data_IF_535963243903
#
_entry.id   IF_535963243903
#
_cell.length_a   1.000
_cell.length_b   1.000
_cell.length_c   1.000
_cell.angle_alpha   90.00
_cell.angle_beta   90.00
_cell.angle_gamma   90.00
#
_symmetry.space_group_name_H-M   'P 1'
#
loop_
_entity.id
_entity.type
_entity.pdbx_description
1 polymer ?
#
# COMPACT_ATOMS: atom_id res chain seq x y z
N UNK A 1 -13.27 -36.26 6.94
CA UNK A 1 -12.64 -35.45 6.34
C UNK A 1 -13.83 -33.98 6.37
N UNK A 2 -13.66 -32.75 6.60
CA UNK A 2 -13.98 -31.93 6.82
C UNK A 2 -13.90 -30.97 5.24
N UNK A 3 -15.51 -31.12 4.91
CA UNK A 3 -15.74 -30.38 4.07
C UNK A 3 -14.80 -29.41 3.42
N UNK A 4 -14.44 -28.89 1.92
CA UNK A 4 -13.83 -27.89 1.96
C UNK A 4 -14.49 -27.15 1.00
N UNK A 5 -14.07 -25.65 1.50
CA UNK A 5 -14.95 -24.58 1.01
C UNK A 5 -14.78 -24.38 -0.23
N UNK A 6 -16.10 -24.58 -1.39
CA UNK A 6 -16.32 -24.45 -2.48
C UNK A 6 -16.49 -23.53 -3.26
N UNK A 7 -15.86 -22.85 -4.35
CA UNK A 7 -15.89 -21.72 -4.82
C UNK A 7 -15.98 -21.28 -6.62
N UNK A 8 -17.56 -20.90 -6.18
CA UNK A 8 -17.09 -20.66 -8.59
C UNK A 8 -16.26 -19.42 -8.51
N UNK A 9 -15.69 -19.13 -9.63
CA UNK A 9 -15.08 -17.95 -9.89
C UNK A 9 -15.43 -17.77 -11.53
N UNK A 10 -16.25 -16.72 -11.24
CA UNK A 10 -17.44 -16.52 -12.83
C UNK A 10 -16.76 -15.47 -13.29
N UNK A 11 -16.66 -15.93 -14.92
CA UNK A 11 -15.94 -14.19 -15.70
C UNK A 11 -17.76 -14.11 -16.60
N UNK A 12 -18.60 -13.10 -16.32
CA UNK A 12 -19.58 -13.29 -17.00
C UNK A 12 -19.45 -12.47 -18.32
N UNK A 13 -20.29 -12.41 -19.23
CA UNK A 13 -20.68 -11.54 -20.43
C UNK A 13 -19.48 -11.61 -21.64
N UNK A 14 -18.49 -10.76 -22.59
CA UNK A 14 -18.27 -10.30 -23.28
C UNK A 14 -16.77 -10.49 -23.06
N UNK A 15 -16.50 -9.91 -21.24
CA UNK A 15 -15.39 -9.90 -20.49
C UNK A 15 -14.00 -10.77 -21.15
N UNK A 16 -13.45 -10.48 -21.75
CA UNK A 16 -11.82 -11.42 -21.93
C UNK A 16 -10.38 -11.26 -21.10
N UNK A 17 -10.72 -10.13 -20.11
CA UNK A 17 -9.52 -10.13 -19.14
C UNK A 17 -9.41 -11.09 -17.68
N UNK A 18 -8.75 -11.86 -18.29
CA UNK A 18 -9.23 -13.10 -17.56
C UNK A 18 -7.83 -12.93 -16.08
N UNK A 19 -6.66 -12.00 -16.53
CA UNK A 19 -5.95 -12.18 -15.45
C UNK A 19 -6.05 -12.17 -13.78
N UNK A 20 -6.83 -11.39 -13.49
CA UNK A 20 -7.47 -10.67 -11.93
C UNK A 20 -8.42 -12.27 -11.70
N UNK A 21 -9.23 -12.80 -12.33
CA UNK A 21 -9.67 -14.00 -11.91
C UNK A 21 -9.14 -14.75 -11.74
N UNK A 22 -7.79 -15.63 -12.47
CA UNK A 22 -7.23 -16.17 -12.21
C UNK A 22 -6.25 -15.95 -11.28
N UNK A 23 -5.82 -15.22 -10.81
CA UNK A 23 -5.15 -14.71 -9.62
C UNK A 23 -5.82 -15.07 -8.33
N UNK A 24 -7.25 -14.51 -8.40
CA UNK A 24 -8.11 -14.68 -7.27
C UNK A 24 -8.24 -16.23 -7.63
N UNK A 25 -8.21 -17.50 -8.19
CA UNK A 25 -8.54 -18.41 -7.98
C UNK A 25 -7.41 -19.46 -7.26
N UNK A 26 -6.21 -18.29 -8.04
CA UNK A 26 -4.83 -18.99 -7.58
C UNK A 26 -4.41 -19.16 -5.96
N UNK A 27 -5.02 -17.64 -5.38
CA UNK A 27 -5.10 -17.44 -3.94
C UNK A 27 -5.68 -18.32 -3.51
N UNK A 28 -7.37 -18.04 -3.46
CA UNK A 28 -8.22 -19.51 -2.93
C UNK A 28 -8.05 -20.89 -3.17
N UNK A 29 -7.42 -21.32 -4.07
CA UNK A 29 -6.74 -23.05 -3.84
C UNK A 29 -5.74 -23.16 -3.01
N UNK A 30 -4.61 -22.09 -3.06
CA UNK A 30 -3.24 -21.76 -1.87
C UNK A 30 -3.61 -21.99 -0.64
N UNK A 31 -5.18 -21.38 -0.44
CA UNK A 31 -5.92 -20.87 1.11
C UNK A 31 -6.65 -22.70 1.29
N UNK A 32 -6.66 -23.28 0.62
CA UNK A 32 -7.21 -24.92 0.45
C UNK A 32 -8.56 -24.94 0.33
N UNK A 33 -8.98 -23.89 -0.58
CA UNK A 33 -10.18 -23.92 -1.10
C UNK A 33 -10.36 -24.88 -2.23
N UNK A 34 -11.68 -25.52 -3.02
CA UNK A 34 -12.30 -26.02 -4.01
C UNK A 34 -12.44 -24.72 -4.94
N UNK A 35 -11.62 -24.78 -6.04
CA UNK A 35 -12.20 -23.96 -6.89
C UNK A 35 -12.62 -23.93 -8.58
N UNK A 36 -14.04 -23.99 -8.79
CA UNK A 36 -14.33 -24.25 -9.88
C UNK A 36 -14.73 -22.63 -11.09
N UNK A 37 -13.46 -22.69 -11.86
CA UNK A 37 -13.50 -21.72 -12.46
C UNK A 37 -14.43 -21.87 -14.15
N UNK A 38 -14.65 -20.66 -14.59
CA UNK A 38 -15.83 -21.21 -15.82
C UNK A 38 -15.42 -20.84 -17.24
N UNK A 39 -14.15 -20.21 -17.05
CA UNK A 39 -13.28 -19.65 -18.36
C UNK A 39 -14.14 -18.24 -18.53
N UNK A 40 -13.40 -18.06 -19.61
CA UNK A 40 -14.10 -16.88 -20.23
C UNK A 40 -15.47 -16.69 -20.62
N UNK A 41 -16.70 -15.84 -20.67
CA UNK A 41 -17.56 -15.03 -21.02
C UNK A 41 -18.24 -16.32 -21.15
N UNK A 42 -18.40 -16.86 -19.82
CA UNK A 42 -19.91 -17.51 -19.14
C UNK A 42 -21.11 -16.70 -19.35
N UNK A 43 -22.23 -16.95 -19.71
CA UNK A 43 -23.68 -16.18 -19.61
C UNK A 43 -23.58 -16.52 -18.16
N UNK A 44 -24.23 -15.36 -17.55
CA UNK A 44 -25.08 -15.47 -15.62
C UNK A 44 -25.92 -16.68 -15.82
N UNK A 45 -26.62 -16.93 -16.63
CA UNK A 45 -27.53 -18.26 -16.66
C UNK A 45 -26.70 -19.64 -16.20
N UNK A 46 -25.45 -19.88 -17.33
CA UNK A 46 -24.24 -20.74 -17.18
C UNK A 46 -23.98 -20.60 -15.74
N UNK A 47 -23.66 -19.82 -14.99
CA UNK A 47 -22.74 -19.53 -14.17
C UNK A 47 -23.73 -19.75 -13.07
N UNK A 48 -24.97 -19.24 -13.04
CA UNK A 48 -26.09 -20.09 -12.18
C UNK A 48 -26.38 -21.41 -12.31
N UNK A 49 -26.40 -22.13 -12.91
CA UNK A 49 -26.72 -23.14 -13.14
C UNK A 49 -25.24 -24.47 -12.83
N UNK A 50 -23.97 -24.18 -12.81
CA UNK A 50 -22.89 -24.39 -12.66
C UNK A 50 -22.61 -24.08 -10.89
N UNK A 51 -23.41 -23.26 -10.44
CA UNK A 51 -22.71 -22.47 -9.21
C UNK A 51 -23.53 -23.68 -8.44
N UNK A 52 -25.13 -23.77 -8.99
CA UNK A 52 -26.16 -24.93 -8.10
C UNK A 52 -25.52 -26.04 -8.02
N UNK A 53 -24.72 -26.57 -9.51
CA UNK A 53 -24.72 -27.92 -9.73
C UNK A 53 -23.42 -28.82 -8.78
N UNK A 54 -23.02 -27.62 -8.68
CA UNK A 54 -21.57 -27.69 -8.51
C UNK A 54 -21.50 -27.53 -6.83
N UNK A 55 -22.92 -27.76 -5.87
CA UNK A 55 -22.85 -27.19 -4.63
C UNK A 55 -21.69 -26.40 -4.13
N UNK A 56 -21.49 -25.07 -4.49
CA UNK A 56 -20.69 -24.07 -4.43
C UNK A 56 -21.07 -23.44 -3.01
N UNK A 57 -20.32 -22.85 -2.29
CA UNK A 57 -20.46 -21.92 -0.88
C UNK A 57 -20.28 -20.22 -1.01
N UNK A 58 -19.49 -20.19 -2.15
CA UNK A 58 -19.53 -19.00 -2.44
C UNK A 58 -19.47 -18.49 -4.29
N UNK A 59 -20.04 -17.72 -4.81
CA UNK A 59 -19.97 -16.80 -6.21
C UNK A 59 -19.41 -16.57 -6.24
N UNK A 60 -17.74 -16.15 -6.58
CA UNK A 60 -17.02 -14.59 -7.04
C UNK A 60 -16.71 -14.51 -8.30
N UNK A 61 -17.85 -13.14 -9.02
CA UNK A 61 -17.32 -12.86 -10.19
C UNK A 61 -16.14 -11.96 -10.52
N UNK A 62 -15.86 -12.53 -11.44
CA UNK A 62 -14.43 -10.77 -12.05
C UNK A 62 -15.36 -10.12 -13.56
N UNK A 63 -15.16 -9.03 -13.30
CA UNK A 63 -16.21 -8.02 -14.25
C UNK A 63 -15.02 -6.47 -14.44
N UNK A 64 -15.03 -6.63 -15.60
CA UNK A 64 -14.44 -5.23 -16.10
C UNK A 64 -14.89 -4.55 -17.46
N UNK A 65 -16.45 -4.76 -17.63
CA UNK A 65 -16.88 -4.35 -18.48
C UNK A 65 -17.71 -3.23 -18.15
N UNK A 66 -17.71 -2.90 -17.19
CA UNK A 66 -18.69 -1.79 -16.68
C UNK A 66 -20.08 -2.04 -16.29
N UNK A 67 -20.49 -3.20 -16.59
CA UNK A 67 -22.19 -4.11 -16.41
C UNK A 67 -22.21 -4.79 -15.58
N UNK A 68 -21.31 -4.34 -13.89
CA UNK A 68 -21.54 -5.25 -12.85
C UNK A 68 -23.21 -5.08 -12.38
N UNK A 69 -23.85 -3.60 -12.13
CA UNK A 69 -24.98 -3.60 -11.49
C UNK A 69 -25.68 -4.76 -12.48
N UNK A 70 -25.98 -4.47 -13.97
CA UNK A 70 -26.95 -5.20 -14.27
C UNK A 70 -26.73 -6.84 -14.78
N UNK A 71 -25.27 -7.18 -14.52
CA UNK A 71 -24.94 -8.76 -13.96
C UNK A 71 -25.04 -9.13 -13.29
N UNK A 72 -25.15 -8.65 -11.75
CA UNK A 72 -25.60 -9.17 -10.41
C UNK A 72 -26.64 -9.32 -10.66
N UNK A 73 -27.74 -8.32 -11.17
CA UNK A 73 -29.15 -8.18 -10.86
C UNK A 73 -29.54 -9.77 -11.85
N UNK A 74 -29.15 -10.13 -12.74
CA UNK A 74 -29.50 -11.38 -13.81
C UNK A 74 -28.97 -12.58 -12.64
N UNK A 75 -28.09 -12.77 -12.19
CA UNK A 75 -27.38 -13.50 -11.67
C UNK A 75 -28.50 -13.96 -10.35
N UNK A 76 -28.48 -12.87 -9.48
CA UNK A 76 -29.57 -13.22 -8.43
C UNK A 76 -31.06 -13.68 -9.11
N UNK A 77 -31.37 -12.85 -9.96
CA UNK A 77 -32.29 -13.70 -10.33
C UNK A 77 -32.60 -15.51 -10.79
N UNK A 78 -31.22 -15.59 -11.42
CA UNK A 78 -31.31 -16.76 -11.86
C UNK A 78 -31.07 -18.07 -10.68
N UNK A 79 -30.47 -17.34 -9.72
CA UNK A 79 -30.31 -18.05 -8.31
C UNK A 79 -31.62 -18.55 -8.04
N UNK A 80 -32.01 -17.14 -7.41
CA UNK A 80 -33.66 -17.21 -7.16
C UNK A 80 -34.45 -18.46 -8.34
N UNK A 81 -34.26 -18.14 -9.45
CA UNK A 81 -35.25 -19.27 -10.21
C UNK A 81 -34.69 -20.61 -9.38
N UNK A 82 -33.51 -21.17 -9.13
CA UNK A 82 -32.90 -22.50 -9.21
C UNK A 82 -33.18 -22.73 -7.90
N UNK A 83 -33.57 -21.67 -6.72
CA UNK A 83 -33.99 -21.66 -5.19
C UNK A 83 -32.44 -22.26 -5.06
N UNK A 84 -31.44 -21.72 -5.16
CA UNK A 84 -30.00 -21.67 -4.56
C UNK A 84 -29.68 -19.91 -4.18
N UNK A 85 -29.37 -20.27 -2.55
CA UNK A 85 -29.02 -19.48 -1.85
C UNK A 85 -27.26 -19.01 -1.62
N UNK A 86 -26.77 -18.63 -2.33
CA UNK A 86 -25.45 -18.54 -2.78
C UNK A 86 -25.16 -17.34 -2.35
N UNK A 87 -24.14 -17.05 -1.56
CA UNK A 87 -23.23 -15.07 -1.49
C UNK A 87 -22.65 -14.96 -2.60
N UNK A 88 -22.70 -14.31 -3.47
CA UNK A 88 -21.85 -13.44 -4.38
C UNK A 88 -20.74 -12.37 -4.20
N UNK A 89 -19.49 -12.46 -4.45
CA UNK A 89 -18.55 -11.40 -4.15
C UNK A 89 -18.15 -11.37 -5.45
N UNK A 90 -18.10 -9.77 -5.34
CA UNK A 90 -17.89 -9.42 -6.53
C UNK A 90 -16.59 -8.17 -6.98
N UNK A 91 -15.85 -8.68 -7.72
CA UNK A 91 -14.43 -7.93 -8.19
C UNK A 91 -14.23 -7.72 -9.11
N UNK A 92 -13.31 -6.49 -9.62
CA UNK A 92 -12.82 -5.92 -10.91
C UNK A 92 -12.70 -4.56 -10.17
N UNK A 93 -12.81 -3.43 -11.92
CA UNK A 93 -12.39 -2.31 -11.79
C UNK A 93 -14.24 -1.55 -11.53
N UNK A 94 -14.51 -2.18 -10.40
CA UNK A 94 -16.03 -1.25 -9.99
C UNK A 94 -15.63 -0.35 -8.93
N UNK A 95 -16.74 1.43 -9.99
CA UNK A 95 -16.35 2.51 -9.06
C UNK A 95 -17.04 2.36 -7.80
N UNK A 96 -16.12 2.94 -6.57
CA UNK A 96 -16.54 2.81 -5.32
C UNK A 96 -18.11 3.86 -5.45
N UNK A 97 -18.15 4.47 -6.27
CA UNK A 97 -19.93 4.90 -6.09
C UNK A 97 -20.42 3.86 -6.54
N UNK A 98 -20.77 2.63 -6.90
CA UNK A 98 -21.45 1.61 -6.86
C UNK A 98 -21.47 0.57 -6.27
N UNK A 99 -20.80 0.77 -5.08
CA UNK A 99 -20.26 -0.03 -4.20
C UNK A 99 -21.91 -0.40 -3.29
N UNK A 100 -22.14 0.49 -2.66
CA UNK A 100 -23.51 0.40 -2.06
C UNK A 100 -24.30 -0.17 -2.76
N UNK A 101 -25.28 0.61 -4.09
CA UNK A 101 -25.88 -0.09 -4.90
C UNK A 101 -25.71 -1.14 -4.90
N UNK A 102 -25.14 -2.22 -5.29
CA UNK A 102 -24.48 -3.26 -5.49
C UNK A 102 -25.13 -4.40 -3.83
N UNK A 103 -24.04 -3.59 -2.81
CA UNK A 103 -24.54 -4.39 -1.62
C UNK A 103 -26.34 -3.90 -1.52
N UNK A 104 -26.81 -2.96 -1.86
CA UNK A 104 -28.62 -3.39 -1.57
C UNK A 104 -29.66 -3.72 -2.67
N UNK A 105 -28.73 -4.60 -3.78
CA UNK A 105 -29.12 -5.58 -4.21
C UNK A 105 -28.73 -7.07 -4.26
N UNK A 106 -28.38 -6.84 -2.96
CA UNK A 106 -27.99 -8.61 -2.22
C UNK A 106 -26.52 -9.32 -2.44
N UNK A 107 -25.77 -8.09 -3.63
CA UNK A 107 -24.12 -8.89 -3.57
C UNK A 107 -23.83 -8.27 -1.87
N UNK A 108 -22.73 -10.02 -1.57
CA UNK A 108 -22.27 -9.80 -0.51
C UNK A 108 -21.01 -8.85 0.06
N UNK A 109 -20.02 -9.02 -0.88
CA UNK A 109 -19.01 -8.43 -1.13
C UNK A 109 -18.36 -7.92 -2.08
N UNK A 110 -17.60 -6.35 -2.17
CA UNK A 110 -17.16 -5.72 -3.46
C UNK A 110 -15.41 -5.62 -3.20
N UNK A 111 -15.04 -6.34 -4.18
CA UNK A 111 -13.59 -5.66 -4.47
C UNK A 111 -13.38 -4.72 -5.35
N UNK A 112 -12.59 -3.87 -5.45
CA UNK A 112 -11.82 -3.51 -6.45
C UNK A 112 -9.83 -4.09 -6.36
N UNK A 113 -9.33 -3.18 -7.46
CA UNK A 113 -8.17 -3.52 -8.41
C UNK A 113 -7.01 -4.01 -7.24
N UNK A 114 -6.99 -2.53 -6.31
CA UNK A 114 -6.36 -2.60 -5.07
C UNK A 114 -6.15 -3.61 -3.81
N UNK A 115 -7.31 -4.10 -4.00
CA UNK A 115 -8.00 -5.13 -2.27
C UNK A 115 -6.75 -6.22 -2.54
N UNK A 116 -6.62 -6.20 -1.16
CA UNK A 116 -5.54 -7.36 -0.36
C UNK A 116 -5.83 -8.63 -1.03
N UNK A 117 -4.89 -9.76 -1.53
CA UNK A 117 -6.19 -11.10 -1.83
C UNK A 117 -6.18 -11.55 -0.62
N UNK A 118 -5.52 -11.75 0.64
CA UNK A 118 -6.10 -12.01 1.58
C UNK A 118 -7.29 -11.53 2.23
N UNK A 119 -7.46 -10.54 2.02
CA UNK A 119 -9.40 -10.12 2.09
C UNK A 119 -10.21 -10.87 1.52
N UNK A 120 -9.83 -10.67 0.13
CA UNK A 120 -10.79 -12.14 -0.75
C UNK A 120 -10.96 -13.20 0.07
N UNK A 121 -9.83 -14.13 0.16
CA UNK A 121 -10.16 -15.30 1.12
C UNK A 121 -10.67 -15.43 2.30
N UNK A 122 -10.66 -14.15 3.31
CA UNK A 122 -11.19 -14.08 4.75
C UNK A 122 -12.49 -13.75 4.12
N UNK A 123 -12.83 -12.96 3.68
CA UNK A 123 -14.37 -12.83 3.41
C UNK A 123 -15.16 -13.85 2.92
N UNK A 124 -14.30 -14.64 1.85
CA UNK A 124 -15.30 -16.02 1.02
C UNK A 124 -14.99 -17.04 2.37
N UNK A 125 -14.26 -16.94 3.27
CA UNK A 125 -14.09 -18.03 4.20
C UNK A 125 -15.36 -17.58 5.18
N UNK A 126 -15.36 -16.37 5.50
CA UNK A 126 -16.27 -15.96 6.35
C UNK A 126 -18.16 -16.33 6.12
N UNK A 127 -18.40 -16.10 4.57
CA UNK A 127 -19.40 -16.11 3.82
C UNK A 127 -19.75 -17.69 4.01
N UNK A 128 -18.92 -18.48 3.59
CA UNK A 128 -19.20 -20.07 3.53
C UNK A 128 -19.25 -20.88 4.69
N UNK A 129 -19.11 -19.69 6.08
CA UNK A 129 -19.31 -20.10 7.70
C UNK A 129 -20.92 -19.75 7.90
N UNK A 130 -21.37 -18.63 6.99
CA UNK A 130 -22.94 -18.51 7.25
C UNK A 130 -22.70 -16.79 8.00
N UNK A 131 -20.65 -16.37 8.38
CA UNK A 131 -20.82 -15.08 8.60
C UNK A 131 -21.02 -13.99 7.38
N UNK A 132 -21.46 -12.86 7.95
CA UNK A 132 -21.43 -11.90 6.78
C UNK A 132 -20.20 -11.70 6.18
N UNK A 133 -19.82 -11.17 5.09
CA UNK A 133 -18.80 -10.55 4.63
C UNK A 133 -17.91 -9.76 5.59
N UNK A 134 -16.77 -9.68 5.80
CA UNK A 134 -15.92 -8.52 6.82
C UNK A 134 -16.39 -7.26 5.68
N UNK A 135 -16.68 -6.74 6.43
CA UNK A 135 -17.25 -4.97 5.27
C UNK A 135 -15.86 -4.60 4.88
N UNK A 136 -15.64 -3.91 3.72
CA UNK A 136 -14.63 -3.41 2.73
C UNK A 136 -13.64 -3.22 3.84
N UNK A 137 -12.39 -4.14 3.76
CA UNK A 137 -11.02 -3.77 4.48
C UNK A 137 -11.13 -2.47 4.21
N UNK A 138 -11.25 -1.57 5.67
CA UNK A 138 -10.80 -0.57 6.49
C UNK A 138 -9.35 -0.30 5.45
N UNK A 139 -9.42 0.45 4.48
CA UNK A 139 -7.62 0.68 4.42
C UNK A 139 -7.03 0.11 5.23
N UNK A 140 -6.12 -0.96 5.31
CA UNK A 140 -5.56 -1.46 6.36
C UNK A 140 -4.76 0.02 6.75
N UNK A 141 -4.89 0.58 7.66
CA UNK A 141 -4.24 1.71 7.98
C UNK A 141 -2.75 2.08 7.42
N UNK A 142 -2.21 2.25 6.39
CA UNK A 142 -1.73 2.52 5.80
C UNK A 142 -0.36 3.01 6.93
N UNK A 143 0.65 2.14 6.41
CA UNK A 143 1.85 3.15 7.15
C UNK A 143 2.48 4.53 6.39
N UNK A 144 3.50 4.64 6.31
CA UNK A 144 3.98 5.45 5.56
C UNK A 144 4.38 5.57 4.65
N UNK A 145 3.41 5.85 3.59
CA UNK A 145 3.03 5.17 1.95
C UNK A 145 4.45 5.99 1.48
N UNK A 146 5.49 5.54 1.46
CA UNK A 146 6.63 6.01 1.33
C UNK A 146 6.84 5.88 -0.25
N UNK A 147 7.23 6.12 -1.29
CA UNK A 147 7.36 6.10 -2.40
C UNK A 147 8.74 5.44 -2.74
N UNK A 148 9.84 5.84 -2.18
CA UNK A 148 11.30 5.58 -1.57
C UNK A 148 12.16 5.65 -0.79
N UNK A 149 12.94 5.11 -0.64
CA UNK A 149 14.12 5.56 0.22
C UNK A 149 14.41 6.48 -0.17
N UNK A 150 14.80 7.81 0.45
CA UNK A 150 15.31 9.08 -0.45
C UNK A 150 16.78 9.61 -0.15
N UNK A 151 17.34 9.12 1.11
CA UNK A 151 18.93 9.52 1.65
C UNK A 151 19.04 9.30 2.98
N UNK A 152 20.44 8.43 3.35
CA UNK A 152 20.93 8.27 4.46
C UNK A 152 22.07 8.95 5.03
N UNK A 153 21.65 10.18 6.51
CA UNK A 153 22.85 10.99 6.15
C UNK A 153 23.58 10.45 7.46
N UNK A 154 25.10 10.28 7.51
CA UNK A 154 25.93 10.81 7.86
C UNK A 154 26.31 12.18 8.50
N UNK A 155 26.33 11.98 10.10
CA UNK A 155 26.85 12.93 10.59
C UNK A 155 28.18 13.36 11.11
N UNK A 156 29.17 14.44 10.24
CA UNK A 156 30.83 13.99 10.28
C UNK A 156 31.09 15.99 10.91
N UNK A 157 31.86 15.17 11.39
CA UNK A 157 32.77 16.74 12.39
C UNK A 157 33.44 17.22 11.34
N UNK A 158 34.27 16.73 10.01
CA UNK A 158 34.72 17.29 9.18
C UNK A 158 34.61 17.13 7.66
N UNK A 159 33.01 18.63 7.31
CA UNK A 159 32.75 17.74 5.71
C UNK A 159 33.93 17.82 4.89
N UNK A 160 34.61 18.77 4.42
CA UNK A 160 35.71 18.59 3.70
C UNK A 160 36.32 17.62 3.43
N UNK A 161 36.65 16.88 5.18
CA UNK A 161 37.72 15.73 5.14
C UNK A 161 36.49 14.47 4.83
N UNK A 162 35.10 14.46 5.01
CA UNK A 162 34.35 13.36 4.54
C UNK A 162 34.51 13.20 2.93
N UNK A 163 34.02 14.28 1.91
CA UNK A 163 33.67 14.57 0.72
C UNK A 163 35.01 14.22 0.22
N UNK A 164 36.35 14.70 0.48
CA UNK A 164 37.36 14.26 -0.25
C UNK A 164 37.70 12.92 -0.25
N UNK A 165 36.99 12.29 1.12
CA UNK A 165 37.05 10.51 1.34
C UNK A 165 36.53 9.71 0.43
N UNK A 166 35.03 10.51 0.00
CA UNK A 166 33.87 9.18 -0.22
C UNK A 166 34.73 9.72 -2.07
N UNK A 167 34.96 11.10 -2.46
CA UNK A 167 35.22 10.87 -3.76
C UNK A 167 36.56 9.78 -4.05
N UNK A 168 37.46 10.02 -2.81
CA UNK A 168 38.55 9.10 -3.37
C UNK A 168 38.43 7.95 -2.88
N UNK A 169 37.62 7.28 -2.25
CA UNK A 169 37.41 6.00 -1.60
C UNK A 169 36.19 5.09 -3.18
N UNK A 170 35.58 6.37 -3.13
CA UNK A 170 34.34 5.48 -3.67
C UNK A 170 33.67 6.43 -5.24
N UNK A 171 34.75 6.83 -5.45
CA UNK A 171 35.00 7.75 -6.94
C UNK A 171 33.83 8.56 -7.17
N UNK A 172 32.48 8.95 -6.12
CA UNK A 172 31.52 9.29 -6.23
C UNK A 172 31.28 11.11 -6.28
N UNK A 173 31.22 11.93 -7.22
CA UNK A 173 31.24 13.25 -6.96
C UNK A 173 29.84 13.55 -5.81
N UNK A 174 30.51 14.60 -5.19
CA UNK A 174 29.34 15.78 -4.70
C UNK A 174 28.66 16.38 -5.81
N UNK A 175 27.39 15.87 -5.56
CA UNK A 175 26.16 16.73 -5.92
C UNK A 175 25.38 17.60 -5.47
N UNK A 176 25.50 18.18 -4.36
CA UNK A 176 25.20 19.41 -4.01
C UNK A 176 25.38 19.57 -2.69
N UNK A 177 25.77 21.05 -2.33
CA UNK A 177 26.81 21.65 -1.00
C UNK A 177 25.33 22.50 -1.17
N UNK A 178 24.70 22.51 0.28
CA UNK A 178 23.85 23.89 0.92
C UNK A 178 24.39 24.66 2.31
N UNK A 179 24.34 25.49 2.57
CA UNK A 179 23.72 26.14 3.99
C UNK A 179 22.30 25.46 4.39
N UNK A 180 21.59 25.07 5.66
CA UNK A 180 20.20 24.93 6.05
C UNK A 180 20.16 25.42 7.04
N UNK A 181 19.86 26.99 6.85
CA UNK A 181 19.65 27.70 8.32
C UNK A 181 18.10 27.43 8.81
N UNK A 182 17.47 26.76 8.41
CA UNK A 182 16.51 26.28 9.75
C UNK A 182 16.46 24.78 9.87
N UNK A 183 17.77 24.26 9.15
CA UNK A 183 18.33 22.97 10.37
C UNK A 183 19.82 23.47 11.48
N UNK A 184 20.52 24.86 10.80
CA UNK A 184 21.55 25.29 11.43
C UNK A 184 22.86 24.28 11.10
N UNK A 185 22.62 23.37 9.93
CA UNK A 185 23.45 22.49 9.39
C UNK A 185 23.79 22.97 7.92
N UNK A 186 25.58 22.47 7.53
CA UNK A 186 25.35 22.37 6.38
C UNK A 186 25.37 20.51 5.83
N UNK A 187 24.86 20.88 4.55
CA UNK A 187 24.68 19.46 4.19
C UNK A 187 25.20 18.99 2.62
N UNK A 188 25.74 18.26 2.51
CA UNK A 188 26.21 17.89 1.49
C UNK A 188 26.08 16.16 0.67
N UNK A 189 25.69 16.55 -0.86
CA UNK A 189 24.93 15.16 -0.90
C UNK A 189 25.52 14.16 -2.48
N UNK A 190 25.11 12.73 -2.27
CA UNK A 190 26.18 12.09 -3.45
C UNK A 190 24.77 11.04 -4.00
N UNK A 191 24.57 11.63 -4.74
CA UNK A 191 23.17 10.97 -5.87
C UNK A 191 23.44 10.43 -6.47
N UNK A 192 22.66 8.89 -6.25
CA UNK A 192 22.88 7.65 -7.10
C UNK A 192 21.92 7.28 -7.99
N UNK A 193 22.25 6.39 -8.86
CA UNK A 193 20.96 6.33 -10.57
C UNK A 193 19.70 6.28 -9.94
N UNK A 194 19.64 5.45 -8.89
CA UNK A 194 17.84 4.61 -8.29
C UNK A 194 17.25 6.03 -7.60
N UNK A 195 18.00 7.35 -7.37
CA UNK A 195 17.34 8.32 -7.27
C UNK A 195 16.83 8.69 -5.69
N UNK A 196 18.29 7.73 -4.66
CA UNK A 196 18.59 7.75 -3.37
C UNK A 196 19.49 8.61 -3.64
N UNK A 197 20.02 8.89 -2.10
CA UNK A 197 21.42 10.04 -1.97
C UNK A 197 21.88 9.41 -0.90
N UNK A 198 23.34 9.44 -0.84
CA UNK A 198 24.09 9.37 0.52
C UNK A 198 24.36 11.11 1.04
N UNK A 199 23.62 11.42 1.99
CA UNK A 199 23.56 13.33 2.65
C UNK A 199 25.12 12.75 3.69
N UNK A 200 25.80 13.83 3.66
CA UNK A 200 26.54 14.37 4.63
C UNK A 200 25.77 15.37 5.55
N UNK A 201 26.18 15.27 7.05
CA UNK A 201 25.49 16.42 7.50
C UNK A 201 26.48 17.13 8.57
N UNK A 202 27.10 18.42 8.62
CA UNK A 202 27.91 18.69 9.51
C UNK A 202 26.73 19.78 10.59
N UNK A 203 26.84 19.82 11.67
CA UNK A 203 26.60 21.23 12.87
C UNK A 203 27.32 22.58 12.48
N UNK A 204 26.39 23.36 12.37
CA UNK A 204 26.65 24.47 12.10
C UNK A 204 25.61 25.69 13.39
N UNK A 205 25.79 25.42 14.58
CA UNK A 205 25.86 25.56 15.42
C UNK A 205 24.02 24.98 16.31
N UNK A 206 23.97 23.77 15.84
CA UNK A 206 23.20 22.49 15.90
C UNK A 206 23.38 21.83 17.09
N UNK A 207 23.43 22.16 18.32
CA UNK A 207 23.59 21.87 19.65
C UNK A 207 23.41 19.96 19.74
N UNK A 208 22.55 19.70 19.37
CA UNK A 208 21.82 18.38 19.07
C UNK A 208 22.90 17.33 18.35
N UNK A 209 23.03 18.03 17.24
CA UNK A 209 24.10 16.88 16.36
C UNK A 209 25.78 17.46 16.66
N UNK A 210 26.08 18.50 18.18
CA UNK A 210 27.21 18.40 18.13
C UNK A 210 27.53 17.48 19.48
N UNK A 211 26.37 17.73 20.29
CA UNK A 211 26.61 16.32 21.26
C UNK A 211 26.27 14.70 20.60
N UNK A 212 25.79 15.04 19.37
CA UNK A 212 26.11 13.81 18.63
C UNK A 212 27.34 13.27 18.36
N UNK A 213 27.92 14.13 17.80
CA UNK A 213 29.08 13.99 17.70
C UNK A 213 30.19 13.83 18.65
N UNK A 214 30.17 14.31 19.18
CA UNK A 214 30.82 14.12 20.69
C UNK A 214 30.80 13.17 21.83
N UNK A 215 29.75 12.54 21.08
CA UNK A 215 29.31 11.09 22.11
C UNK A 215 29.54 9.80 20.89
N UNK A 216 29.50 9.98 19.37
CA UNK A 216 29.30 8.77 18.63
C UNK A 216 30.36 9.20 17.57
N UNK A 217 31.05 10.31 17.35
CA UNK A 217 32.02 10.39 16.45
C UNK A 217 30.98 10.52 14.97
N UNK A 218 31.99 10.93 14.14
CA UNK A 218 30.86 10.58 12.19
C UNK A 218 30.22 9.14 12.32
N UNK A 219 29.46 9.33 12.36
CA UNK A 219 28.12 8.25 12.21
C UNK A 219 26.94 8.49 11.63
N UNK A 220 26.24 6.92 11.23
CA UNK A 220 25.09 7.32 10.45
C UNK A 220 23.85 8.38 11.62
N UNK A 221 23.32 8.74 11.12
CA UNK A 221 22.41 9.51 11.84
C UNK A 221 20.99 9.58 11.84
N UNK A 222 20.23 9.38 10.40
CA UNK A 222 19.11 9.36 9.89
C UNK A 222 19.01 8.22 8.77
N UNK A 223 17.55 7.72 8.41
CA UNK A 223 17.17 7.36 7.45
C UNK A 223 16.00 8.40 7.13
N UNK A 224 15.86 8.70 5.33
CA UNK A 224 15.11 9.70 4.92
C UNK A 224 14.09 8.75 3.83
N UNK A 225 12.85 9.08 3.66
CA UNK A 225 11.35 8.61 3.17
C UNK A 225 10.78 9.49 2.32
N UNK A 226 10.71 9.32 1.10
CA UNK A 226 9.94 10.10 0.13
C UNK A 226 8.95 9.91 0.37
N UNK A 227 8.03 11.00 0.97
CA UNK A 227 6.39 11.28 0.66
C UNK A 227 5.54 12.01 -0.26
N UNK A 228 4.39 12.07 -0.82
CA UNK A 228 3.74 13.14 -1.25
C UNK A 228 3.22 14.17 -0.55
N UNK A 229 2.87 13.65 0.63
CA UNK A 229 1.90 14.89 1.70
C UNK A 229 2.66 14.59 2.92
N UNK A 230 3.32 15.46 3.34
CA UNK A 230 3.95 15.24 4.83
C UNK A 230 3.07 15.50 6.18
N UNK A 231 2.41 16.77 5.93
CA UNK A 231 1.22 16.85 6.41
C UNK A 231 0.30 15.87 7.08
N UNK A 232 -0.13 15.46 5.81
CA UNK A 232 -1.52 14.14 6.09
C UNK A 232 -0.76 13.22 6.54
N UNK A 233 0.92 12.41 6.50
CA UNK A 233 1.78 11.33 6.90
C UNK A 233 1.90 11.87 8.50
N UNK A 234 2.07 13.13 9.14
CA UNK A 234 2.43 13.43 10.21
C UNK A 234 1.15 13.14 10.96
N UNK A 235 -0.19 13.90 10.76
CA UNK A 235 -1.27 14.08 11.31
C UNK A 235 -1.70 12.51 11.06
N UNK A 236 -1.40 11.86 10.18
CA UNK A 236 -2.02 10.27 10.35
C UNK A 236 -1.16 9.22 11.69
N UNK A 237 -0.04 9.86 11.71
CA UNK A 237 0.63 9.22 12.62
C UNK A 237 0.79 9.87 14.13
N UNK A 238 0.70 11.11 14.27
CA UNK A 238 -0.08 11.77 15.33
C UNK A 238 -1.00 10.82 16.21
N UNK A 239 -2.36 10.98 15.22
CA UNK A 239 -3.61 10.39 15.40
C UNK A 239 -3.56 8.82 15.73
N UNK A 240 -2.71 7.91 15.63
CA UNK A 240 -1.86 6.51 16.37
C UNK A 240 -1.17 6.55 17.33
N UNK A 241 -0.69 7.72 17.75
CA UNK A 241 -0.06 8.56 18.69
C UNK A 241 1.34 7.80 18.65
N UNK A 242 2.25 8.00 17.34
CA UNK A 242 3.76 7.89 16.79
C UNK A 242 3.91 8.75 17.45
N UNK A 243 5.51 8.60 18.41
CA UNK A 243 5.84 9.56 18.55
C UNK A 243 6.90 10.74 17.87
N UNK A 244 6.63 11.92 17.67
CA UNK A 244 6.77 12.30 16.65
C UNK A 244 7.81 13.80 17.03
N UNK A 245 8.62 14.08 16.19
CA UNK A 245 9.84 15.55 16.60
C UNK A 245 9.26 16.41 16.08
N UNK A 246 8.62 16.51 14.96
CA UNK A 246 7.78 17.78 13.97
C UNK A 246 6.45 17.24 13.71
N UNK A 247 5.49 18.14 14.31
CA UNK A 247 4.05 17.99 14.03
C UNK A 247 3.52 18.33 12.97
N UNK A 248 4.37 19.28 11.77
CA UNK A 248 4.04 19.97 10.34
C UNK A 248 5.56 19.83 9.72
N UNK A 249 5.80 19.94 8.90
CA UNK A 249 6.49 19.91 7.78
C UNK A 249 7.27 21.49 7.69
N UNK A 250 8.10 21.32 7.39
CA UNK A 250 9.09 22.72 7.73
C UNK A 250 10.13 22.32 6.42
N UNK A 251 11.01 23.63 6.05
CA UNK A 251 12.01 23.45 4.81
C UNK A 251 13.27 23.14 5.97
N UNK A 252 13.57 22.02 4.78
CA UNK A 252 14.52 21.44 4.70
C UNK A 252 15.70 21.77 3.53
N UNK A 253 16.80 20.91 3.19
CA UNK A 253 17.72 20.85 2.39
C UNK A 253 16.85 20.56 0.87
N UNK A 254 17.47 21.78 -0.57
CA UNK A 254 17.29 21.11 -1.66
C UNK A 254 16.14 21.86 -2.41
N UNK A 255 15.63 22.82 -1.15
CA UNK A 255 14.21 22.78 -1.74
C UNK A 255 12.80 22.27 -1.05
N UNK A 256 12.78 21.08 -0.52
CA UNK A 256 11.99 20.18 0.06
C UNK A 256 11.33 20.52 1.06
N UNK A 257 10.61 19.77 1.64
CA UNK A 257 9.86 19.66 2.87
C UNK A 257 10.34 18.70 3.64
N UNK A 258 10.65 19.02 4.95
CA UNK A 258 10.99 17.64 5.95
C UNK A 258 10.12 17.64 7.03
N UNK A 259 10.20 16.66 8.23
CA UNK A 259 9.73 16.07 9.38
C UNK A 259 10.56 14.90 9.81
N UNK A 260 10.95 14.79 11.09
CA UNK A 260 11.27 14.37 11.71
C UNK A 260 10.98 13.72 12.65
N UNK A 261 10.33 11.86 12.70
CA UNK A 261 9.60 11.24 14.03
C UNK A 261 10.89 10.95 14.76
N UNK A 262 10.38 10.76 15.96
CA UNK A 262 10.99 10.85 17.16
C UNK A 262 11.82 9.27 17.24
N UNK A 263 12.69 8.89 17.74
CA UNK A 263 13.90 7.55 17.57
C UNK A 263 13.03 6.19 18.30
N UNK A 264 12.76 6.88 19.26
CA UNK A 264 11.53 5.96 20.32
C UNK A 264 10.61 5.07 19.03
N UNK A 265 9.85 5.75 18.38
CA UNK A 265 8.99 4.73 17.60
C UNK A 265 9.82 3.88 16.53
N UNK A 266 11.11 3.87 16.70
CA UNK A 266 11.49 2.95 15.74
C UNK A 266 13.04 2.24 16.30
N UNK A 267 12.99 1.82 17.46
CA UNK A 267 14.25 1.55 17.77
C UNK A 267 15.12 2.16 18.31
N UNK A 268 15.62 3.52 18.43
CA UNK A 268 16.83 4.21 18.61
C UNK A 268 16.80 4.83 17.16
N UNK A 269 16.23 4.31 15.68
CA UNK A 269 16.36 5.22 14.77
C UNK A 269 15.59 6.53 14.01
N UNK A 270 16.40 7.24 13.85
CA UNK A 270 15.70 8.56 13.51
C UNK A 270 15.14 8.79 11.95
N UNK A 271 13.75 9.05 12.01
CA UNK A 271 13.79 9.11 10.53
C UNK A 271 13.11 10.20 9.99
N UNK A 272 13.54 10.05 8.96
CA UNK A 272 12.97 11.79 8.44
C UNK A 272 12.19 11.47 7.14
N UNK A 273 10.83 12.41 7.03
CA UNK A 273 9.93 12.46 6.37
C UNK A 273 10.46 13.75 5.28
N UNK A 274 10.43 13.19 3.64
CA UNK A 274 10.83 14.38 2.57
C UNK A 274 9.84 14.46 1.45
N UNK A 275 8.59 15.71 1.71
CA UNK A 275 8.08 15.90 0.40
C UNK A 275 9.17 16.81 -0.33
N UNK A 276 8.94 16.59 -1.39
CA UNK A 276 9.59 17.11 -2.80
C UNK A 276 8.83 18.73 -2.62
N UNK A 277 9.70 19.71 -2.44
CA UNK A 277 9.71 20.98 -2.95
C UNK A 277 9.14 21.25 -4.38
N UNK A 278 8.41 22.38 -4.74
CA UNK A 278 8.44 22.66 -6.14
C UNK A 278 9.58 23.41 -6.18
N UNK A 279 10.54 23.22 -6.94
CA UNK A 279 11.55 23.57 -8.01
C UNK A 279 10.80 25.18 -8.16
N UNK A 280 10.92 26.29 -8.01
CA UNK A 280 10.71 28.04 -8.96
C UNK A 280 12.12 27.85 -9.38
#
# INVERSE_FOLDING_TARGET
MERKIRVLVGKPGLDGHDRGARVIAAALRDAGMEVVYTGLRASVPAIAAAAAQEDVDVIGLSILSGAHGSICERLIEALKKLKADIPIVVGGIIPAADHESLRALGVAAVFGPESPLGAVVEAVRALASGQPAPQDPKPAPAGIPATRLDHTAICVKDMKASIALIEDILGQKVAHEEHVPAQKVDAAFFDFPNGASLELVAPRGNAGLEKFLEKRGDALHHLALRVKDIDAVLKRLDARGVPLIDKVGRPGARGHRVAFLHPKAFGGTLLELVEEGTHT
#
